data_IF_984447103291
#
_entry.id   IF_984447103291
#
_cell.length_a   1.000
_cell.length_b   1.000
_cell.length_c   1.000
_cell.angle_alpha   90.00
_cell.angle_beta   90.00
_cell.angle_gamma   90.00
#
_symmetry.space_group_name_H-M   'P 1'
#
loop_
_entity.id
_entity.type
_entity.pdbx_description
1 polymer ?
#
# COMPACT_ATOMS: atom_id res chain seq x y z
N UNK A 1 -1.77 -9.21 -8.85
CA UNK A 1 -2.76 -10.11 -7.60
C UNK A 1 -2.55 -11.33 -7.80
N UNK A 2 -3.56 -11.55 -6.60
CA UNK A 2 -3.69 -13.21 -7.31
C UNK A 2 -5.33 -13.11 -6.86
N UNK A 3 -5.80 -14.01 -7.81
CA UNK A 3 -7.58 -13.78 -8.03
C UNK A 3 -8.12 -13.94 -6.89
N UNK A 4 -7.83 -14.68 -5.71
CA UNK A 4 -8.70 -14.90 -4.11
C UNK A 4 -8.64 -13.23 -3.57
N UNK A 5 -7.71 -12.42 -3.69
CA UNK A 5 -7.36 -11.13 -3.12
C UNK A 5 -8.67 -9.83 -4.27
N UNK A 6 -8.71 -10.22 -5.37
CA UNK A 6 -9.07 -9.53 -6.26
C UNK A 6 -10.41 -8.80 -6.13
N UNK A 7 -11.34 -9.71 -5.32
CA UNK A 7 -12.78 -9.45 -4.54
C UNK A 7 -12.68 -8.82 -3.05
N UNK A 8 -11.67 -8.49 -2.78
CA UNK A 8 -11.47 -7.55 -1.38
C UNK A 8 -11.52 -6.60 -1.69
N UNK A 9 -12.74 -5.57 -0.86
CA UNK A 9 -12.41 -3.88 -0.84
C UNK A 9 -11.66 -4.00 0.14
N UNK A 10 -10.98 -2.67 0.05
CA UNK A 10 -9.65 -1.73 0.48
C UNK A 10 -10.53 -0.58 1.74
N UNK A 11 -10.03 -1.09 2.93
CA UNK A 11 -11.13 -0.02 4.05
C UNK A 11 -9.70 1.07 4.27
N UNK A 12 -10.18 2.16 4.21
CA UNK A 12 -9.47 3.25 4.30
C UNK A 12 -9.75 3.91 6.11
N UNK A 13 -9.35 3.33 6.97
CA UNK A 13 -9.43 3.67 8.71
C UNK A 13 -8.53 5.11 9.07
N UNK A 14 -9.75 5.67 9.08
CA UNK A 14 -9.12 7.01 9.20
C UNK A 14 -9.05 7.17 10.89
N UNK A 15 -9.37 6.66 11.53
CA UNK A 15 -9.26 6.84 13.32
C UNK A 15 -7.86 5.98 13.39
N UNK A 16 -7.43 4.99 13.04
CA UNK A 16 -6.07 4.61 13.30
C UNK A 16 -5.00 5.02 11.85
N UNK A 17 -5.76 5.66 11.31
CA UNK A 17 -4.92 5.90 9.87
C UNK A 17 -3.97 4.71 9.28
N UNK A 18 -4.80 3.59 8.65
CA UNK A 18 -4.65 2.61 8.45
C UNK A 18 -5.17 2.33 6.84
N UNK A 19 -4.90 1.29 6.22
CA UNK A 19 -5.48 1.34 4.94
C UNK A 19 -5.31 -0.41 5.34
N UNK A 20 -6.66 -1.56 5.39
CA UNK A 20 -6.97 -2.62 5.78
C UNK A 20 -7.86 -3.41 4.48
N UNK A 21 -7.51 -4.93 4.14
CA UNK A 21 -8.03 -5.86 3.63
C UNK A 21 -8.11 -6.78 5.06
N UNK A 22 -9.46 -6.94 4.24
CA UNK A 22 -9.60 -8.26 5.53
C UNK A 22 -10.13 -9.69 4.50
N UNK A 23 -9.08 -10.63 4.74
CA UNK A 23 -9.44 -11.89 3.78
C UNK A 23 -9.78 -12.91 4.61
N UNK A 24 -10.86 -14.04 4.84
CA UNK A 24 -10.91 -15.29 5.86
C UNK A 24 -10.61 -14.78 6.86
N UNK A 25 -11.16 -13.65 7.63
CA UNK A 25 -11.29 -13.61 8.78
C UNK A 25 -9.55 -12.85 9.48
N UNK A 26 -8.88 -13.01 8.74
CA UNK A 26 -7.19 -12.60 8.97
C UNK A 26 -7.33 -11.18 7.76
N UNK A 27 -6.34 -10.13 8.54
CA UNK A 27 -6.46 -8.58 8.18
C UNK A 27 -4.45 -8.40 7.34
N UNK A 28 -4.80 -7.24 6.34
CA UNK A 28 -3.75 -7.30 6.25
C UNK A 28 -3.56 -5.70 6.10
N UNK A 29 -3.00 -4.68 6.99
CA UNK A 29 -2.54 -3.12 6.70
C UNK A 29 -1.54 -2.41 6.33
N UNK A 30 -1.55 -1.52 5.70
CA UNK A 30 -0.48 -0.45 5.83
C UNK A 30 -0.84 0.78 6.77
N UNK A 31 -0.08 1.17 7.83
CA UNK A 31 -0.11 2.21 8.46
C UNK A 31 0.22 3.30 7.37
N UNK A 32 -0.40 4.85 7.31
CA UNK A 32 -0.04 5.85 6.60
C UNK A 32 -0.02 7.45 7.18
N UNK A 33 0.46 8.12 6.77
CA UNK A 33 0.26 9.61 7.28
C UNK A 33 -0.29 10.50 6.00
N UNK A 34 -1.19 11.46 6.18
CA UNK A 34 -1.67 12.01 5.08
C UNK A 34 -1.72 13.24 5.12
N UNK A 35 -1.05 13.69 3.87
CA UNK A 35 -0.40 14.96 4.10
C UNK A 35 -1.42 16.05 3.08
N UNK A 36 -1.39 17.08 2.80
CA UNK A 36 -1.80 17.88 1.69
C UNK A 36 -1.55 17.26 0.18
N UNK A 37 -2.36 16.89 -0.34
CA UNK A 37 -1.88 16.26 -1.98
C UNK A 37 -0.67 15.24 -1.64
N UNK A 38 -0.51 14.57 -0.41
CA UNK A 38 0.38 13.38 -0.40
C UNK A 38 -0.28 12.18 0.68
N UNK A 39 0.58 10.76 0.27
CA UNK A 39 0.01 9.93 1.57
C UNK A 39 1.43 8.86 1.31
N UNK A 40 2.25 8.85 2.66
CA UNK A 40 2.83 8.50 3.16
C UNK A 40 2.72 6.89 3.40
N UNK A 41 3.25 5.65 3.27
CA UNK A 41 3.41 4.74 3.36
C UNK A 41 4.23 4.33 4.32
N UNK A 42 3.75 3.75 5.80
CA UNK A 42 5.29 4.23 6.66
C UNK A 42 5.52 2.46 7.18
N UNK A 43 4.20 1.70 7.19
CA UNK A 43 4.03 0.52 7.76
C UNK A 43 3.42 -0.75 7.10
N UNK A 44 3.73 -2.01 7.11
CA UNK A 44 3.12 -2.61 5.92
C UNK A 44 3.34 -4.45 6.84
N UNK A 45 2.05 -4.70 7.40
CA UNK A 45 1.76 -5.68 8.38
C UNK A 45 0.52 -6.60 7.68
N UNK A 46 0.76 -7.84 7.94
CA UNK A 46 0.16 -8.97 7.42
C UNK A 46 0.19 -10.09 8.92
N UNK A 47 -1.11 -10.04 9.07
CA UNK A 47 -1.75 -11.37 10.31
C UNK A 47 -0.70 -12.55 9.54
N UNK A 48 -0.06 -13.63 10.67
CA UNK A 48 0.34 -15.02 10.23
C UNK A 48 0.15 -15.91 9.58
N UNK A 49 -1.72 -15.96 9.78
CA UNK A 49 -2.41 -16.59 8.64
C UNK A 49 -2.33 -16.31 7.10
N UNK A 50 -2.01 -15.00 6.57
CA UNK A 50 -1.76 -14.47 5.30
C UNK A 50 -0.50 -14.28 5.00
N UNK A 51 0.67 -14.56 5.91
CA UNK A 51 2.06 -14.13 4.83
C UNK A 51 2.24 -15.77 4.52
N UNK A 52 3.32 -15.24 3.12
CA UNK A 52 3.55 -16.28 2.30
C UNK A 52 2.22 -16.81 0.76
N UNK A 53 0.65 -15.92 1.43
CA UNK A 53 -0.18 -15.96 0.77
C UNK A 53 -0.31 -14.78 -0.60
N UNK A 54 0.29 -14.12 -0.24
CA UNK A 54 0.51 -12.91 -0.86
C UNK A 54 -0.67 -11.48 -0.36
N UNK A 55 -1.24 -11.83 0.44
CA UNK A 55 -1.90 -10.72 0.93
C UNK A 55 -1.50 -9.22 1.26
N UNK A 56 -0.14 -9.63 1.82
CA UNK A 56 1.25 -8.03 2.01
C UNK A 56 1.02 -7.30 0.29
N UNK A 57 1.20 -7.98 -1.44
CA UNK A 57 1.17 -7.40 -2.43
C UNK A 57 -0.15 -6.88 -2.73
N UNK A 58 -1.52 -7.82 -1.44
CA UNK A 58 -3.03 -7.22 -2.53
C UNK A 58 -3.13 -5.85 -1.79
N UNK A 59 -2.42 -5.19 -0.61
CA UNK A 59 -3.25 -4.62 0.54
C UNK A 59 -1.91 -3.65 -0.41
N UNK A 60 -0.94 -3.55 -0.54
CA UNK A 60 -0.17 -2.76 -1.08
C UNK A 60 -0.85 -2.33 -2.80
N UNK A 61 -0.73 -3.13 -3.56
CA UNK A 61 -1.78 -3.04 -5.23
C UNK A 61 -2.96 -2.39 -4.83
N UNK A 62 -3.87 -2.43 -3.74
CA UNK A 62 -4.84 -1.72 -3.70
C UNK A 62 -4.77 -0.13 -2.99
N UNK A 63 -3.81 -0.39 -2.35
CA UNK A 63 -3.58 1.31 -1.68
C UNK A 63 -2.72 2.11 -2.79
N UNK A 64 -1.95 1.24 -3.37
CA UNK A 64 -1.56 2.13 -5.13
C UNK A 64 -2.54 2.79 -5.72
N UNK A 65 -3.93 1.98 -6.04
CA UNK A 65 -4.60 2.12 -6.54
C UNK A 65 -5.56 3.21 -6.51
N UNK A 66 -5.66 3.08 -5.00
CA UNK A 66 -6.92 4.15 -4.21
C UNK A 66 -6.31 5.61 -3.86
N UNK A 67 -4.74 5.54 -3.98
CA UNK A 67 -3.63 6.82 -4.15
C UNK A 67 -3.40 7.98 -5.49
N UNK A 68 -3.78 6.47 -6.28
CA UNK A 68 -3.45 7.33 -7.96
C UNK A 68 -5.24 7.75 -8.54
N UNK A 69 -6.35 6.68 -7.83
CA UNK A 69 -7.54 7.39 -8.42
C UNK A 69 -7.84 8.61 -7.69
N UNK A 70 -7.15 8.82 -5.96
CA UNK A 70 -7.41 10.11 -5.29
C UNK A 70 -6.38 11.02 -5.81
N UNK A 71 -6.25 10.88 -6.86
CA UNK A 71 -4.95 11.73 -6.74
C UNK A 71 -3.98 12.64 -6.26
N UNK A 72 -3.58 11.52 -5.28
CA UNK A 72 -2.39 11.76 -4.20
C UNK A 72 -0.85 11.56 -4.84
N UNK A 73 0.25 11.63 -4.22
CA UNK A 73 1.01 11.31 -4.31
C UNK A 73 1.85 10.73 -2.93
N UNK A 74 2.81 9.49 -3.66
CA UNK A 74 3.12 8.28 -2.94
C UNK A 74 4.08 8.51 -2.22
N UNK A 75 4.43 8.88 -0.85
CA UNK A 75 5.68 9.21 -0.30
C UNK A 75 6.11 6.90 0.75
N UNK A 76 6.55 6.18 -0.38
CA UNK A 76 7.02 4.88 -0.13
C UNK A 76 8.03 5.04 1.17
N UNK A 77 7.54 5.02 2.40
CA UNK A 77 8.86 4.91 3.65
C UNK A 77 9.05 3.63 4.10
N UNK A 78 7.55 2.93 3.92
CA UNK A 78 8.15 1.15 3.72
C UNK A 78 9.29 0.38 3.16
N UNK A 79 10.06 0.01 3.44
CA UNK A 79 10.69 -0.78 3.14
C UNK A 79 9.70 -2.24 1.83
N UNK A 80 9.00 -2.34 2.01
CA UNK A 80 8.31 -3.66 1.50
C UNK A 80 7.61 -2.90 0.24
N UNK A 81 6.91 -1.71 0.62
CA UNK A 81 6.37 -1.10 -0.56
C UNK A 81 7.23 -0.19 -1.75
N UNK A 82 8.87 -0.02 -0.78
CA UNK A 82 9.82 0.52 -1.70
C UNK A 82 10.26 -0.25 -2.51
N UNK A 83 10.50 -1.90 -2.32
CA UNK A 83 10.81 -2.72 -2.87
C UNK A 83 9.68 -3.23 -4.15
N UNK A 84 8.55 -2.63 -3.94
CA UNK A 84 7.31 -3.73 -4.67
C UNK A 84 7.34 -2.18 -5.58
N UNK A 85 7.58 -1.03 -5.63
CA UNK A 85 7.90 -0.26 -6.54
C UNK A 85 9.05 -0.51 -7.41
N UNK A 86 9.88 -0.76 -7.24
CA UNK A 86 11.11 -1.18 -7.51
C UNK A 86 11.26 -2.53 -8.71
N UNK A 87 10.29 -3.14 -8.05
CA UNK A 87 9.70 -4.55 -8.66
C UNK A 87 8.68 -4.22 -10.37
N UNK A 88 7.83 -2.81 -9.66
CA UNK A 88 6.71 -2.60 -10.58
C UNK A 88 7.05 -1.20 -11.22
N UNK A 89 8.22 -0.89 -11.81
CA UNK A 89 8.03 0.38 -12.14
C UNK A 89 6.98 1.60 -12.96
N UNK A 90 5.48 1.08 -13.07
CA UNK A 90 4.73 1.64 -13.80
C UNK A 90 4.17 2.51 -12.28
N UNK A 91 4.43 1.86 -10.96
CA UNK A 91 3.84 3.28 -10.29
C UNK A 91 4.24 3.70 -9.85
N UNK A 92 5.57 4.06 -9.99
CA UNK A 92 6.52 5.80 -10.45
C UNK A 92 5.67 6.77 -10.75
N UNK A 93 4.92 6.55 -11.50
CA UNK A 93 3.75 7.64 -11.72
C UNK A 93 3.26 8.40 -10.86
N UNK A 94 3.01 7.71 -9.85
CA UNK A 94 2.09 8.73 -8.64
C UNK A 94 3.33 8.40 -7.29
N UNK A 95 4.48 8.22 -7.47
CA UNK A 95 5.31 8.31 -6.81
C UNK A 95 5.83 10.36 -6.70
N UNK A 96 6.21 10.46 -5.50
CA UNK A 96 6.45 11.77 -5.11
C UNK A 96 7.28 12.47 -5.63
N UNK A 97 7.97 13.31 -6.67
CA UNK A 97 9.52 13.66 -6.95
C UNK A 97 10.25 14.03 -6.25
N UNK A 98 9.42 14.72 -4.92
CA UNK A 98 10.62 14.87 -4.34
C UNK A 98 11.26 13.96 -2.88
N UNK A 99 10.53 12.46 -2.98
CA UNK A 99 11.14 11.49 -2.58
C UNK A 99 12.24 10.92 -2.94
N UNK A 100 13.45 11.41 -2.10
CA UNK A 100 14.79 11.22 -2.81
C UNK A 100 15.59 9.59 -2.23
N UNK A 101 14.62 8.53 -1.83
CA UNK A 101 15.06 7.54 -1.54
C UNK A 101 14.96 6.63 -2.92
N UNK A 102 14.30 7.20 -3.81
CA UNK A 102 14.22 6.59 -5.05
C UNK A 102 15.42 6.56 -6.16
N UNK A 103 16.63 7.67 -5.94
CA UNK A 103 17.41 7.71 -7.01
C UNK A 103 18.47 7.05 -6.25
N UNK A 104 18.28 5.61 -5.38
CA UNK A 104 19.23 4.72 -4.49
C UNK A 104 19.02 3.40 -5.22
#
# INVERSE_FOLDING_TARGET
MKPEFENISLIKNEEKHRFEITFKNHKAFIDYKERPGKISLIHTEVEPELEGKGAATAVIEKTLEYIEQNNFKLVPLCPLVFAYIKRHPEWKRIVDENFKGFEE
#
